data_IF_568555974125
#
_entry.id   IF_568555974125
#
_cell.length_a   1.000
_cell.length_b   1.000
_cell.length_c   1.000
_cell.angle_alpha   90.00
_cell.angle_beta   90.00
_cell.angle_gamma   90.00
#
_symmetry.space_group_name_H-M   'P 1'
#
loop_
_entity.id
_entity.type
_entity.pdbx_description
1 polymer ?
#
# COMPACT_ATOMS: atom_id res chain seq x y z
N UNK A 1 -18.93 -5.29 1.97
CA UNK A 1 -20.42 -4.95 1.45
C UNK A 1 -20.48 -3.15 1.38
N UNK A 2 -19.65 -2.11 1.82
CA UNK A 2 -20.43 -0.69 1.13
C UNK A 2 -19.69 -0.54 -0.64
N UNK A 3 -18.84 -0.97 -0.99
CA UNK A 3 -18.45 -0.59 -2.69
C UNK A 3 -19.27 -1.06 -3.46
N UNK A 4 -19.81 -2.97 -3.09
CA UNK A 4 -20.24 -3.41 -3.93
C UNK A 4 -22.02 -3.10 -3.80
N UNK A 5 -23.18 -1.99 -3.03
CA UNK A 5 -23.87 -1.66 -2.80
C UNK A 5 -23.92 -0.11 -3.11
N UNK A 6 -22.82 0.69 -3.21
CA UNK A 6 -22.70 2.11 -4.05
C UNK A 6 -22.77 1.61 -5.31
N UNK A 7 -22.04 1.00 -5.90
CA UNK A 7 -21.93 0.62 -7.98
C UNK A 7 -23.01 0.46 -7.68
N UNK A 8 -23.84 -1.05 -7.48
CA UNK A 8 -25.30 -1.33 -7.42
C UNK A 8 -26.31 -0.33 -7.54
N UNK A 9 -25.70 0.84 -6.37
CA UNK A 9 -27.20 1.79 -6.56
C UNK A 9 -26.34 3.22 -7.08
N UNK A 10 -25.39 3.32 -7.53
CA UNK A 10 -24.82 4.15 -9.00
C UNK A 10 -25.32 3.85 -10.11
N UNK A 11 -25.45 2.57 -10.58
CA UNK A 11 -25.98 2.03 -11.61
C UNK A 11 -27.82 2.09 -11.84
N UNK A 12 -28.66 2.21 -10.79
CA UNK A 12 -29.67 2.59 -10.57
C UNK A 12 -30.22 4.08 -11.23
N UNK A 13 -28.89 4.68 -10.85
CA UNK A 13 -29.34 6.36 -11.01
C UNK A 13 -28.74 6.63 -12.62
N UNK A 14 -27.70 5.80 -12.70
CA UNK A 14 -27.18 6.24 -13.96
C UNK A 14 -26.46 4.87 -14.80
N UNK A 15 -28.02 4.35 -15.56
CA UNK A 15 -27.57 3.01 -16.45
C UNK A 15 -26.74 3.11 -17.25
N UNK A 16 -26.15 3.97 -17.79
CA UNK A 16 -25.07 3.81 -18.55
C UNK A 16 -23.61 3.45 -18.20
N UNK A 17 -23.16 3.56 -17.25
CA UNK A 17 -21.49 3.16 -16.38
C UNK A 17 -21.83 2.05 -16.27
N UNK A 18 -23.06 0.89 -16.19
CA UNK A 18 -23.21 -0.63 -16.11
C UNK A 18 -21.96 -1.15 -17.17
N UNK A 19 -21.28 -2.10 -17.06
CA UNK A 19 -20.32 -2.90 -17.65
C UNK A 19 -20.54 -3.18 -19.30
N UNK A 20 -20.22 -2.49 -20.17
CA UNK A 20 -20.56 -2.82 -21.76
C UNK A 20 -19.04 -3.21 -22.46
N UNK A 21 -19.17 -4.84 -22.30
CA UNK A 21 -17.91 -5.41 -23.63
C UNK A 21 -16.91 -5.60 -22.18
N UNK A 22 -16.99 -5.96 -20.96
CA UNK A 22 -16.45 -6.44 -20.24
C UNK A 22 -17.04 -6.76 -19.28
N UNK A 23 -15.83 -7.79 -18.45
CA UNK A 23 -16.57 -8.58 -17.15
C UNK A 23 -16.22 -7.48 -15.63
N UNK A 24 -17.04 -7.50 -14.81
CA UNK A 24 -16.55 -6.59 -13.35
C UNK A 24 -16.99 -7.61 -12.54
N UNK A 25 -16.00 -7.44 -11.47
CA UNK A 25 -15.37 -7.79 -10.24
C UNK A 25 -15.38 -7.29 -9.04
N UNK A 26 -16.36 -7.10 -8.40
CA UNK A 26 -15.79 -6.15 -6.68
C UNK A 26 -15.83 -7.48 -5.66
N UNK A 27 -15.17 -7.40 -4.79
CA UNK A 27 -14.15 -8.13 -4.24
C UNK A 27 -13.96 -7.16 -2.72
N UNK A 28 -14.24 -7.25 -1.50
CA UNK A 28 -13.87 -7.00 -0.24
C UNK A 28 -13.10 -7.56 -0.02
N UNK A 29 -11.64 -7.69 0.40
CA UNK A 29 -10.82 -8.25 0.99
C UNK A 29 -10.44 -7.61 2.38
N UNK A 30 -10.39 -8.51 3.50
CA UNK A 30 -9.53 -7.89 5.32
C UNK A 30 -9.09 -9.00 5.31
N UNK A 31 -8.32 -9.04 5.24
CA UNK A 31 -7.42 -10.39 5.93
C UNK A 31 -7.96 -11.50 5.12
N UNK A 32 -7.55 -11.34 3.21
CA UNK A 32 -7.84 -12.42 2.79
C UNK A 32 -6.79 -12.41 1.60
N UNK A 33 -6.97 -13.66 0.94
CA UNK A 33 -6.21 -14.21 -0.15
C UNK A 33 -7.11 -14.27 -1.31
N UNK A 34 -6.09 -13.73 -2.45
CA UNK A 34 -7.03 -14.66 -3.88
C UNK A 34 -5.87 -14.61 -4.95
N UNK A 35 -6.02 -15.88 -5.93
CA UNK A 35 -5.39 -16.13 -7.24
C UNK A 35 -6.07 -15.04 -7.76
N UNK A 36 -5.15 -13.70 -8.32
CA UNK A 36 -5.65 -12.97 -8.91
C UNK A 36 -5.51 -13.81 -10.63
N UNK A 37 -4.31 -14.14 -11.35
CA UNK A 37 -4.04 -14.61 -12.14
C UNK A 37 -3.24 -15.36 -12.29
N UNK A 38 -2.78 -16.41 -13.22
CA UNK A 38 -1.32 -17.45 -13.20
C UNK A 38 -0.29 -17.19 -12.77
N UNK A 39 -0.05 -17.33 -11.82
CA UNK A 39 1.26 -17.40 -10.84
C UNK A 39 1.37 -16.15 -10.02
N UNK A 40 0.25 -15.32 -9.83
CA UNK A 40 0.26 -14.40 -9.37
C UNK A 40 -0.97 -14.15 -8.06
N UNK A 41 -0.71 -14.32 -6.88
CA UNK A 41 -1.93 -14.03 -5.56
C UNK A 41 -1.37 -12.64 -5.34
N UNK A 42 -2.75 -12.16 -4.67
CA UNK A 42 -3.04 -10.97 -3.75
C UNK A 42 -3.42 -11.38 -2.34
N UNK A 43 -2.29 -10.75 -1.50
CA UNK A 43 -2.79 -10.90 0.14
C UNK A 43 -3.37 -10.03 0.45
N UNK A 44 -4.06 -9.46 1.45
CA UNK A 44 -4.38 -7.97 1.98
C UNK A 44 -4.29 -7.93 4.06
N UNK A 45 -4.09 -7.23 4.03
CA UNK A 45 -3.78 -7.32 5.88
C UNK A 45 -4.53 -5.74 7.00
N UNK A 46 -5.43 -6.20 7.71
CA UNK A 46 -5.42 -4.50 8.21
C UNK A 46 -4.67 -3.88 8.96
N UNK A 47 -4.69 -2.49 8.00
CA UNK A 47 -3.71 -1.95 9.39
C UNK A 47 -4.15 -0.72 10.18
N UNK A 48 -3.31 -0.06 10.25
CA UNK A 48 -3.72 0.66 12.02
C UNK A 48 -3.85 2.40 11.65
N UNK A 49 -5.11 2.53 11.05
CA UNK A 49 -5.32 3.91 10.47
C UNK A 49 -6.60 4.00 10.16
N UNK A 50 -7.77 3.67 9.70
CA UNK A 50 -9.02 3.52 9.86
C UNK A 50 -9.42 1.91 10.04
N UNK A 51 -10.72 1.09 10.10
CA UNK A 51 -11.28 0.12 10.62
C UNK A 51 -11.45 -0.71 8.91
N UNK A 52 -11.20 0.16 7.75
CA UNK A 52 -10.97 -0.63 6.63
C UNK A 52 -10.06 -0.59 5.99
N UNK A 53 -8.47 0.23 6.51
CA UNK A 53 -7.56 0.57 6.10
C UNK A 53 -7.13 -1.49 5.85
N UNK A 54 -6.26 -1.47 4.85
CA UNK A 54 -5.18 -2.68 4.56
C UNK A 54 -4.00 -2.39 3.69
N UNK A 55 -3.16 -3.06 3.80
CA UNK A 55 -1.77 -3.41 3.32
C UNK A 55 -2.32 -4.50 1.95
N UNK A 56 -2.06 -4.40 0.83
CA UNK A 56 -1.94 -4.96 -0.55
C UNK A 56 -0.35 -5.43 -0.47
N UNK A 57 -0.28 -7.14 -0.67
CA UNK A 57 0.65 -7.48 -1.50
C UNK A 57 0.72 -8.54 -2.50
N UNK A 58 1.05 -8.38 -3.50
CA UNK A 58 1.76 -9.04 -5.07
C UNK A 58 2.20 -10.04 -4.54
N UNK A 59 2.31 -11.34 -4.67
CA UNK A 59 3.31 -12.53 -4.75
C UNK A 59 3.29 -13.35 -6.19
N UNK A 60 4.21 -12.77 -7.07
CA UNK A 60 4.77 -13.74 -7.67
C UNK A 60 6.27 -14.47 -8.07
N UNK A 61 6.52 -13.52 -9.30
CA UNK A 61 8.00 -13.73 -9.27
C UNK A 61 8.87 -13.19 -8.18
N UNK A 62 8.27 -11.90 -8.10
CA UNK A 62 8.62 -10.89 -7.10
C UNK A 62 7.66 -10.73 -6.59
N UNK A 63 7.88 -10.02 -4.99
CA UNK A 63 6.84 -9.60 -3.97
C UNK A 63 7.10 -8.44 -4.53
N UNK A 64 5.82 -7.43 -4.26
CA UNK A 64 5.49 -6.09 -3.78
C UNK A 64 4.61 -6.01 -2.59
N UNK A 65 4.63 -5.52 -1.94
CA UNK A 65 3.89 -4.60 -0.70
C UNK A 65 3.61 -3.31 -0.70
N UNK A 66 2.70 -2.92 -0.36
CA UNK A 66 1.78 -1.30 -0.60
C UNK A 66 1.58 -1.62 0.89
N UNK A 67 1.83 -0.68 1.52
CA UNK A 67 1.22 -0.34 3.11
C UNK A 67 0.05 0.20 3.55
N UNK A 68 -0.49 0.80 2.44
CA UNK A 68 -1.67 1.68 2.78
C UNK A 68 -1.18 2.54 3.83
N UNK A 69 -2.23 3.49 4.18
CA UNK A 69 -2.06 4.64 5.17
C UNK A 69 -1.76 3.86 6.91
N UNK A 70 -0.93 3.34 7.60
CA UNK A 70 -0.93 3.17 8.61
C UNK A 70 0.02 3.55 9.73
N UNK A 71 -0.27 3.01 10.97
CA UNK A 71 0.88 3.35 12.12
C UNK A 71 1.61 2.16 12.19
N UNK A 72 3.10 1.94 12.59
CA UNK A 72 3.84 0.43 13.13
C UNK A 72 3.11 -0.48 13.57
N UNK A 73 2.57 -1.68 13.24
CA UNK A 73 2.27 -2.67 13.27
C UNK A 73 3.32 -4.18 13.45
N UNK A 74 3.16 -5.37 14.30
CA UNK A 74 3.71 -6.28 14.20
C UNK A 74 3.27 -7.05 12.85
N UNK A 75 2.02 -6.73 12.80
CA UNK A 75 1.69 -7.19 11.58
C UNK A 75 2.18 -6.50 10.08
N UNK A 76 2.51 -5.06 10.13
CA UNK A 76 2.90 -4.55 9.00
C UNK A 76 4.29 -4.91 8.76
N UNK A 77 5.39 -5.47 9.77
CA UNK A 77 6.77 -6.10 9.76
C UNK A 77 6.57 -6.95 9.33
N UNK A 78 5.53 -8.24 9.95
CA UNK A 78 5.41 -9.69 9.39
C UNK A 78 5.31 -9.18 7.33
N UNK A 79 4.08 -8.56 7.13
CA UNK A 79 3.72 -8.64 5.83
C UNK A 79 4.65 -7.99 4.77
N UNK A 80 5.25 -7.15 5.53
CA UNK A 80 6.91 -6.96 4.56
C UNK A 80 7.91 -7.42 4.66
N UNK A 81 8.42 -8.69 5.38
CA UNK A 81 9.59 -9.08 5.46
C UNK A 81 9.19 -9.58 4.18
N UNK A 82 10.88 -9.80 3.36
CA UNK A 82 11.45 -9.96 2.46
C UNK A 82 11.41 -9.68 1.30
N UNK A 83 10.13 -8.71 0.90
CA UNK A 83 9.64 -8.25 -0.24
C UNK A 83 10.66 -7.78 -1.01
N UNK A 84 10.69 -7.57 -2.20
CA UNK A 84 11.55 -7.20 -3.26
C UNK A 84 10.87 -5.78 -3.48
N UNK A 85 9.85 -5.53 -3.20
CA UNK A 85 9.57 -3.13 -3.79
C UNK A 85 8.67 -3.65 -2.07
N UNK A 86 9.05 -2.55 -1.29
CA UNK A 86 7.96 -2.17 -0.42
C UNK A 86 7.39 -0.70 -0.40
N UNK A 87 6.31 -0.39 -0.98
CA UNK A 87 5.68 1.10 -1.40
C UNK A 87 5.26 1.26 0.12
N UNK A 88 5.44 2.22 0.64
CA UNK A 88 5.41 2.55 2.31
C UNK A 88 4.87 4.11 2.40
N UNK A 89 3.71 4.49 2.64
CA UNK A 89 3.69 5.53 3.47
C UNK A 89 4.81 5.80 4.42
N UNK A 90 4.63 7.17 4.26
CA UNK A 90 5.85 8.38 4.64
C UNK A 90 5.28 9.55 4.88
N UNK A 91 4.35 9.62 5.79
CA UNK A 91 3.00 11.04 5.46
C UNK A 91 4.63 12.55 5.42
N UNK A 92 5.08 11.94 6.71
CA UNK A 92 6.03 13.43 7.26
C UNK A 92 7.33 12.79 7.29
N UNK A 93 8.43 13.17 7.13
CA UNK A 93 10.04 13.12 7.50
C UNK A 93 9.92 12.62 8.40
N UNK A 94 9.87 13.34 9.55
CA UNK A 94 10.42 13.48 11.03
C UNK A 94 9.16 13.56 11.91
N UNK A 95 7.43 14.09 11.94
CA UNK A 95 6.69 14.38 12.87
C UNK A 95 5.85 12.90 12.94
N UNK A 96 5.71 12.59 13.96
CA UNK A 96 5.08 11.22 14.06
C UNK A 96 3.47 11.41 14.57
N UNK A 97 2.96 11.28 13.31
CA UNK A 97 1.42 11.38 13.18
C UNK A 97 0.78 10.25 13.53
N UNK A 98 -0.70 10.17 14.46
CA UNK A 98 -1.42 9.25 14.85
C UNK A 98 -2.07 7.81 13.36
N UNK A 99 -1.67 7.16 13.39
CA UNK A 99 -1.71 6.76 12.19
C UNK A 99 -1.44 6.67 10.79
N UNK A 100 -0.38 6.72 11.13
CA UNK A 100 1.03 7.38 10.00
C UNK A 100 2.07 7.53 10.38
N UNK A 101 2.95 6.86 9.01
CA UNK A 101 4.65 6.50 9.76
C UNK A 101 5.29 8.29 9.40
N UNK A 102 6.59 8.34 9.79
CA UNK A 102 7.86 8.70 9.95
C UNK A 102 9.23 8.26 9.88
N UNK A 103 10.14 8.63 9.08
CA UNK A 103 11.25 7.97 8.79
C UNK A 103 11.92 7.02 9.75
N UNK A 104 12.10 7.83 11.14
CA UNK A 104 12.37 6.50 12.21
C UNK A 104 11.83 5.35 12.45
N UNK A 105 10.62 5.61 12.19
CA UNK A 105 9.73 4.25 12.47
C UNK A 105 9.43 3.09 11.38
N UNK A 106 9.51 3.80 10.14
CA UNK A 106 10.01 2.96 9.10
C UNK A 106 11.34 2.48 8.98
N UNK A 107 12.34 2.88 8.95
CA UNK A 107 13.67 2.94 9.33
C UNK A 107 13.06 1.23 9.83
N UNK A 108 12.58 1.29 11.18
CA UNK A 108 12.86 0.30 12.24
C UNK A 108 11.73 -1.13 11.91
N UNK A 109 10.93 -0.90 10.78
CA UNK A 109 10.26 -1.36 9.94
C UNK A 109 11.07 -1.94 8.67
N UNK A 110 12.13 -1.88 8.33
CA UNK A 110 13.15 -2.01 7.17
C UNK A 110 14.06 -2.52 7.62
N UNK A 111 14.65 -2.25 8.71
CA UNK A 111 15.74 -3.18 9.38
C UNK A 111 15.13 -4.72 10.12
N UNK A 112 13.74 -4.65 9.90
CA UNK A 112 13.14 -6.19 10.69
C UNK A 112 12.94 -6.83 9.96
N UNK A 113 11.89 -6.27 8.68
CA UNK A 113 11.23 -6.79 7.46
C UNK A 113 12.64 -7.14 6.52
N UNK A 114 13.55 -6.38 6.14
CA UNK A 114 14.79 -6.62 5.09
C UNK A 114 14.28 -6.00 3.71
N UNK A 115 13.19 -5.45 3.25
CA UNK A 115 12.93 -5.07 1.56
C UNK A 115 14.36 -5.18 1.37
N UNK A 116 14.33 -5.34 -0.02
CA UNK A 116 15.46 -4.90 -1.14
C UNK A 116 15.23 -3.58 -1.14
N UNK A 117 14.01 -2.86 -1.88
CA UNK A 117 13.68 -1.68 -1.73
C UNK A 117 12.86 -0.98 -1.51
N UNK A 118 12.57 -0.04 -1.08
CA UNK A 118 11.68 1.30 -0.23
C UNK A 118 11.15 1.88 -1.13
N UNK A 119 10.03 2.68 -1.73
CA UNK A 119 9.81 3.71 -1.99
C UNK A 119 8.54 4.04 -1.22
N UNK A 120 9.03 5.47 -0.50
CA UNK A 120 8.49 6.61 0.14
C UNK A 120 7.27 7.18 -0.43
N UNK A 121 6.15 6.75 -0.41
CA UNK A 121 4.80 7.69 -1.25
C UNK A 121 3.75 8.23 0.46
N UNK A 122 2.51 8.94 -0.56
CA UNK A 122 1.84 9.46 0.27
C UNK A 122 2.41 10.70 1.24
N UNK A 123 3.55 11.31 0.41
CA UNK A 123 4.33 12.89 0.73
C UNK A 123 3.27 13.99 1.70
N UNK A 124 3.81 14.19 2.33
CA UNK A 124 3.46 15.77 2.83
C UNK A 124 3.69 16.91 2.61
N UNK A 125 3.30 17.98 2.32
CA UNK A 125 4.72 19.00 1.93
C UNK A 125 5.86 19.61 2.55
N UNK A 126 5.72 19.22 3.82
CA UNK A 126 7.34 19.13 4.92
C UNK A 126 8.62 18.28 3.80
N UNK A 127 8.07 17.47 3.35
CA UNK A 127 8.78 16.47 2.56
C UNK A 127 9.51 17.70 1.43
N UNK A 128 9.25 18.66 0.81
CA UNK A 128 9.47 19.74 0.23
C UNK A 128 10.90 20.41 0.87
N UNK A 129 11.18 20.78 2.04
CA UNK A 129 12.07 21.22 3.15
C UNK A 129 12.96 20.05 3.96
N UNK A 130 12.75 19.03 3.50
CA UNK A 130 13.84 17.78 4.09
C UNK A 130 15.33 18.07 3.59
N UNK A 131 16.09 18.45 4.46
CA UNK A 131 17.48 18.19 4.31
C UNK A 131 18.17 17.37 4.27
N UNK A 132 17.30 16.16 4.73
CA UNK A 132 18.28 14.71 5.27
C UNK A 132 18.70 14.05 3.87
N UNK A 133 19.56 13.22 4.39
CA UNK A 133 19.86 12.33 3.15
C UNK A 133 19.15 11.03 3.22
N UNK A 134 18.38 10.47 2.25
CA UNK A 134 17.74 9.21 2.34
C UNK A 134 19.15 8.09 1.44
N UNK A 135 19.27 7.22 2.32
CA UNK A 135 19.79 5.95 1.82
C UNK A 135 19.70 4.84 1.86
N UNK A 136 20.72 3.99 0.86
CA UNK A 136 19.84 2.66 0.42
C UNK A 136 19.20 2.18 1.78
N UNK A 137 17.64 1.11 1.79
CA UNK A 137 17.29 1.03 0.27
C UNK A 137 16.26 1.78 0.00
N UNK A 138 16.15 3.18 0.51
CA UNK A 138 15.38 4.36 0.45
C UNK A 138 15.50 5.15 -0.93
N UNK A 139 13.86 5.15 -1.82
CA UNK A 139 13.78 6.07 -2.25
C UNK A 139 12.73 6.62 -2.20
N UNK A 140 12.22 8.04 -3.16
CA UNK A 140 11.48 8.90 -3.08
C UNK A 140 10.40 9.22 -4.31
N UNK A 141 9.57 8.63 -3.76
CA UNK A 141 8.07 8.60 -5.22
C UNK A 141 8.06 9.84 -5.65
N UNK A 142 7.91 10.04 -7.21
CA UNK A 142 7.64 11.02 -7.60
C UNK A 142 6.85 10.68 -8.73
N UNK A 143 5.95 11.91 -9.21
CA UNK A 143 4.56 11.67 -9.75
C UNK A 143 5.07 11.00 -11.27
N UNK A 144 4.57 9.76 -12.19
CA UNK A 144 5.04 8.92 -13.34
C UNK A 144 6.86 8.31 -13.04
N UNK A 145 7.03 8.18 -12.10
CA UNK A 145 8.39 7.29 -10.98
C UNK A 145 8.29 5.83 -12.16
N UNK A 146 8.98 5.55 -12.50
CA UNK A 146 8.83 3.87 -13.00
C UNK A 146 10.31 3.22 -12.05
N UNK A 147 9.84 1.83 -11.99
CA UNK A 147 10.87 0.67 -11.56
C UNK A 147 10.81 -0.14 -11.95
N UNK A 148 12.03 -1.20 -11.94
CA UNK A 148 12.22 -2.63 -12.87
C UNK A 148 12.42 -3.19 -11.76
N UNK A 149 12.24 -4.69 -11.54
CA UNK A 149 12.06 -5.18 -10.58
C UNK A 149 12.65 -6.58 -10.67
#
# INVERSE_FOLDING_TARGET
QGLELFFRRLCLVYPSIKPKGYSLTIRSMVRDVWPLWDGVVVETVPMRHRKESIAVKFKGKKTIVFTGDTDYSGDLVSFATGADLLVSECSFPDLKAKGHLNLAVLEKIVERAKPKQVILSHLYPEWETFRGVLHAPFLLAEDGLEISL
#
